data_IF_275928554975
#
_entry.id   IF_275928554975
#
_cell.length_a   1.000
_cell.length_b   1.000
_cell.length_c   1.000
_cell.angle_alpha   90.00
_cell.angle_beta   90.00
_cell.angle_gamma   90.00
#
_symmetry.space_group_name_H-M   'P 1'
#
loop_
_entity.id
_entity.type
_entity.pdbx_description
1 polymer ?
#
# COMPACT_ATOMS: atom_id res chain seq x y z
N UNK A 1 -13.84 -3.59 -0.32
CA UNK A 1 -13.68 -2.40 0.85
C UNK A 1 -12.87 -3.14 1.67
N UNK A 2 -12.32 -4.24 2.33
CA UNK A 2 -11.47 -5.09 2.64
C UNK A 2 -9.97 -4.83 2.10
N UNK A 3 -10.21 -5.84 0.94
CA UNK A 3 -8.70 -5.90 -0.15
C UNK A 3 -8.29 -4.27 -0.14
N UNK A 4 -8.91 -3.30 -0.25
CA UNK A 4 -8.86 -1.83 -0.35
C UNK A 4 -7.62 -1.55 0.64
N UNK A 5 -8.21 -1.58 2.23
CA UNK A 5 -7.72 -1.23 3.06
C UNK A 5 -6.70 -1.87 3.26
N UNK A 6 -6.54 -3.17 3.02
CA UNK A 6 -5.03 -4.50 2.83
C UNK A 6 -4.06 -3.22 2.00
N UNK A 7 -4.63 -3.28 0.82
CA UNK A 7 -3.58 -2.28 -0.31
C UNK A 7 -3.13 -1.18 0.44
N UNK A 8 -3.99 -0.32 0.76
CA UNK A 8 -3.67 1.29 1.48
C UNK A 8 -2.42 0.85 2.48
N UNK A 9 -2.86 -0.31 3.71
CA UNK A 9 -1.93 -0.66 5.02
C UNK A 9 -0.21 -1.12 4.18
N UNK A 10 -0.66 -1.91 3.06
CA UNK A 10 0.69 -2.45 2.79
C UNK A 10 1.28 -1.32 1.96
N UNK A 11 0.74 0.07 1.61
CA UNK A 11 1.49 1.20 0.96
C UNK A 11 1.73 1.72 2.55
N UNK A 12 1.43 1.99 2.99
CA UNK A 12 1.74 2.78 4.23
C UNK A 12 2.74 2.19 4.88
N UNK A 13 3.02 0.85 4.97
CA UNK A 13 4.41 -0.20 5.67
C UNK A 13 5.45 0.16 4.43
N UNK A 14 5.19 0.14 3.14
CA UNK A 14 6.51 0.43 2.01
C UNK A 14 6.76 1.84 2.62
N UNK A 15 5.52 2.96 2.72
CA UNK A 15 6.32 4.41 3.16
C UNK A 15 7.08 4.46 4.09
N UNK A 16 6.64 3.95 5.23
CA UNK A 16 7.28 3.97 6.57
C UNK A 16 8.72 3.18 6.37
N UNK A 17 8.96 2.45 5.70
CA UNK A 17 10.53 1.80 5.26
C UNK A 17 11.19 3.33 4.38
N UNK A 18 10.26 3.57 3.48
CA UNK A 18 10.66 4.86 2.35
C UNK A 18 11.23 6.10 3.31
N UNK A 19 10.27 6.23 4.51
CA UNK A 19 10.72 7.56 5.18
C UNK A 19 11.36 7.11 5.97
N UNK A 20 12.02 6.19 6.89
CA UNK A 20 13.26 6.13 7.87
C UNK A 20 14.58 6.08 6.49
N UNK A 21 14.64 6.07 5.35
CA UNK A 21 15.27 6.25 4.11
C UNK A 21 15.26 7.84 3.41
N UNK A 22 14.72 8.49 4.06
CA UNK A 22 14.84 9.74 3.15
C UNK A 22 15.75 10.47 3.27
N UNK A 23 16.81 10.78 4.10
CA UNK A 23 17.99 11.06 4.02
C UNK A 23 18.37 10.59 2.43
N UNK A 24 18.70 9.29 2.18
CA UNK A 24 19.06 8.79 1.05
C UNK A 24 18.14 9.02 -0.35
N UNK A 25 17.12 9.59 -0.21
CA UNK A 25 16.79 9.68 -1.21
C UNK A 25 16.94 11.04 -1.18
N UNK A 26 16.93 12.00 -0.68
CA UNK A 26 17.48 13.61 -0.83
C UNK A 26 18.87 13.52 -1.63
N UNK A 27 20.24 12.87 -1.12
CA UNK A 27 20.95 12.55 -1.52
C UNK A 27 21.35 12.09 -2.89
N UNK A 28 20.10 11.10 -3.31
CA UNK A 28 20.11 10.95 -4.77
C UNK A 28 19.31 11.92 -5.28
N UNK A 29 18.64 12.48 -5.25
CA UNK A 29 18.20 13.42 -5.62
C UNK A 29 19.05 14.57 -6.01
N UNK A 30 19.86 14.65 -4.88
CA UNK A 30 21.56 15.73 -4.71
C UNK A 30 22.42 15.42 -6.09
N UNK A 31 22.55 13.85 -6.33
CA UNK A 31 23.10 13.39 -6.95
C UNK A 31 22.69 13.65 -8.70
N UNK A 32 21.64 13.30 -8.87
CA UNK A 32 21.05 13.17 -9.66
C UNK A 32 20.93 14.33 -10.37
N UNK A 33 20.56 15.89 -9.89
CA UNK A 33 20.35 16.74 -10.13
C UNK A 33 21.88 17.60 -10.49
N UNK A 34 22.73 16.97 -9.73
CA UNK A 34 24.16 17.59 -10.06
C UNK A 34 24.98 17.02 -11.69
N UNK A 35 24.75 15.62 -11.74
CA UNK A 35 24.68 15.07 -12.75
C UNK A 35 24.04 15.53 -14.06
N UNK A 36 22.40 16.36 -14.03
CA UNK A 36 21.95 16.53 -15.06
C UNK A 36 22.52 18.27 -15.19
N UNK A 37 23.50 18.46 -14.65
CA UNK A 37 23.47 19.82 -14.03
C UNK A 37 22.59 21.03 -14.30
N UNK A 38 21.52 20.84 -13.50
CA UNK A 38 20.30 21.02 -12.63
C UNK A 38 19.96 20.95 -11.45
N UNK A 39 20.98 22.43 -10.81
CA UNK A 39 21.27 22.97 -9.58
C UNK A 39 20.21 23.83 -9.20
N UNK A 40 19.80 24.57 -10.13
CA UNK A 40 19.04 25.85 -9.93
C UNK A 40 17.50 25.50 -9.60
N UNK A 41 17.21 24.20 -10.20
CA UNK A 41 15.18 24.57 -10.34
C UNK A 41 15.48 23.40 -9.18
N UNK A 42 14.01 23.20 -8.56
CA UNK A 42 12.88 22.46 -7.59
C UNK A 42 12.72 21.10 -8.73
N UNK A 43 13.01 20.16 -7.76
CA UNK A 43 12.48 18.58 -8.23
C UNK A 43 10.99 18.93 -7.89
N UNK A 44 10.16 19.04 -9.25
CA UNK A 44 8.77 19.53 -9.57
C UNK A 44 7.94 18.36 -9.43
N UNK A 45 8.01 17.19 -10.35
CA UNK A 45 7.33 16.12 -10.75
C UNK A 45 7.90 14.78 -10.44
N UNK A 46 6.91 13.55 -10.33
CA UNK A 46 7.18 12.47 -10.00
C UNK A 46 8.07 11.89 -11.79
N UNK A 47 7.78 12.68 -12.82
CA UNK A 47 8.06 12.27 -14.51
C UNK A 47 9.50 12.74 -14.09
N UNK A 48 9.96 13.71 -13.15
CA UNK A 48 11.38 14.23 -13.41
C UNK A 48 11.92 13.54 -12.43
N UNK A 49 11.49 12.91 -11.45
CA UNK A 49 12.18 11.95 -10.58
C UNK A 49 12.70 10.90 -11.68
N UNK A 50 11.56 10.34 -12.36
CA UNK A 50 11.96 9.00 -13.41
C UNK A 50 13.01 9.52 -14.36
N UNK A 51 12.97 10.29 -14.48
CA UNK A 51 13.86 11.00 -15.97
C UNK A 51 15.44 10.65 -15.47
N UNK A 52 15.64 11.49 -14.01
CA UNK A 52 17.03 11.68 -13.40
C UNK A 52 17.03 10.22 -12.79
N UNK A 53 16.56 9.04 -12.20
CA UNK A 53 16.48 8.05 -12.32
C UNK A 53 17.22 7.13 -13.56
N UNK A 54 17.00 7.42 -14.48
CA UNK A 54 16.41 6.53 -15.80
C UNK A 54 18.39 7.67 -16.46
N UNK A 55 18.61 8.61 -16.61
CA UNK A 55 19.41 9.27 -17.45
C UNK A 55 20.43 9.53 -16.59
N UNK A 56 20.49 10.23 -14.93
CA UNK A 56 20.86 10.82 -14.12
C UNK A 56 21.87 10.28 -13.32
N UNK A 57 21.26 8.71 -13.13
CA UNK A 57 21.52 7.65 -11.74
C UNK A 57 22.42 6.82 -12.29
N UNK A 58 24.05 6.90 -11.55
CA UNK A 58 24.73 5.74 -12.18
C UNK A 58 25.11 4.73 -10.52
N UNK A 59 24.41 5.50 -9.66
CA UNK A 59 24.90 5.00 -8.37
C UNK A 59 23.73 3.52 -8.06
N UNK A 60 23.69 2.41 -7.83
CA UNK A 60 23.11 1.42 -7.61
C UNK A 60 22.15 2.01 -5.69
N UNK A 61 22.84 2.26 -5.43
CA UNK A 61 21.75 2.62 -3.94
C UNK A 61 21.01 3.74 -3.92
N UNK A 62 21.37 4.42 -5.08
CA UNK A 62 20.55 6.08 -5.48
C UNK A 62 19.07 5.38 -6.17
N UNK A 63 19.43 4.73 -6.85
CA UNK A 63 18.77 4.01 -8.04
C UNK A 63 17.50 3.47 -7.06
N UNK A 64 17.74 2.33 -6.18
CA UNK A 64 17.42 1.78 -5.02
C UNK A 64 16.34 2.68 -4.26
N UNK A 65 16.87 3.62 -4.14
CA UNK A 65 15.78 4.61 -3.33
C UNK A 65 14.93 5.48 -4.19
N UNK A 66 15.46 5.69 -5.26
CA UNK A 66 14.61 6.73 -6.66
C UNK A 66 13.14 5.60 -6.82
N UNK A 67 13.85 4.51 -7.39
CA UNK A 67 12.73 3.04 -7.42
C UNK A 67 11.76 3.07 -6.67
N UNK A 68 11.93 2.64 -4.76
CA UNK A 68 11.09 2.84 -4.04
C UNK A 68 10.17 3.72 -4.13
N UNK A 69 10.50 4.91 -4.13
CA UNK A 69 9.23 6.79 -4.56
C UNK A 69 8.79 5.93 -5.25
N UNK A 70 9.29 5.97 -7.15
CA UNK A 70 8.69 5.79 -8.25
C UNK A 70 7.63 4.64 -7.51
N UNK A 71 7.74 3.44 -7.16
CA UNK A 71 6.94 2.28 -7.08
C UNK A 71 5.88 2.31 -5.45
N UNK A 72 5.87 3.82 -4.89
CA UNK A 72 5.17 3.67 -3.76
C UNK A 72 3.89 4.54 -4.80
N UNK A 73 4.42 5.29 -5.22
CA UNK A 73 3.46 6.01 -6.18
C UNK A 73 2.64 5.51 -7.25
N UNK A 74 3.43 5.08 -8.38
CA UNK A 74 2.65 3.62 -9.30
C UNK A 74 1.69 2.81 -8.37
N UNK A 75 2.12 2.24 -6.93
CA UNK A 75 1.01 1.85 -6.08
C UNK A 75 -0.59 2.33 -5.77
N UNK A 76 0.04 3.79 -5.47
CA UNK A 76 -0.63 4.94 -4.70
C UNK A 76 -1.66 5.16 -6.31
N UNK A 77 -1.50 5.50 -7.42
CA UNK A 77 -2.61 5.18 -8.76
C UNK A 77 -2.86 4.17 -9.14
N UNK A 78 -2.77 3.40 -8.49
CA UNK A 78 -3.11 1.96 -8.92
C UNK A 78 -4.50 1.70 -7.80
N UNK A 79 -4.56 1.86 -6.51
CA UNK A 79 -5.36 2.34 -5.35
C UNK A 79 -6.13 3.30 -5.83
N UNK A 80 -5.93 4.38 -6.52
CA UNK A 80 -7.11 5.22 -6.47
C UNK A 80 -7.81 4.47 -7.90
N UNK A 81 -7.67 4.07 -8.70
CA UNK A 81 -8.26 2.71 -9.92
C UNK A 81 -9.21 2.30 -9.10
N UNK A 82 -9.07 1.23 -7.94
CA UNK A 82 -9.42 0.00 -7.16
C UNK A 82 -10.18 0.96 -6.28
N UNK A 83 -10.25 2.31 -5.61
CA UNK A 83 -11.53 3.36 -5.37
C UNK A 83 -12.33 3.35 -6.11
N UNK A 84 -12.09 4.06 -7.45
CA UNK A 84 -12.71 4.13 -8.86
C UNK A 84 -14.08 3.19 -8.47
N UNK A 85 -13.13 2.03 -8.87
CA UNK A 85 -14.19 0.85 -9.56
C UNK A 85 -15.37 0.48 -8.34
N UNK A 86 -14.74 0.64 -6.75
CA UNK A 86 -15.48 0.04 -5.71
C UNK A 86 -16.73 0.60 -5.62
N UNK A 87 -16.92 2.12 -5.68
CA UNK A 87 -18.45 2.48 -5.90
C UNK A 87 -18.41 4.17 -7.06
N UNK A 88 -19.53 4.41 -7.30
CA UNK A 88 -19.96 5.18 -7.67
C UNK A 88 -19.89 6.48 -7.46
N UNK A 89 -19.70 6.67 -5.74
CA UNK A 89 -18.79 7.49 -4.91
C UNK A 89 -20.07 8.61 -4.31
N UNK A 90 -19.72 9.33 -3.63
CA UNK A 90 -20.65 10.86 -3.56
C UNK A 90 -19.42 11.78 -3.87
N UNK A 91 -20.15 12.93 -4.02
CA UNK A 91 -19.56 14.43 -4.32
C UNK A 91 -18.31 14.92 -3.88
N UNK A 92 -18.22 14.22 -2.26
CA UNK A 92 -17.05 14.12 -1.00
C UNK A 92 -15.94 13.56 -1.57
N UNK A 93 -16.63 12.04 -1.98
CA UNK A 93 -15.41 10.80 -2.10
C UNK A 93 -14.41 11.05 -3.58
N UNK A 94 -15.59 11.38 -4.50
CA UNK A 94 -15.03 11.69 -5.80
C UNK A 94 -14.17 12.55 -6.02
N UNK A 95 -14.42 14.24 -4.99
CA UNK A 95 -13.48 15.40 -5.27
C UNK A 95 -11.90 14.69 -4.53
N UNK A 96 -12.05 13.65 -3.38
CA UNK A 96 -10.71 13.07 -2.29
C UNK A 96 -10.38 12.28 -3.67
N UNK A 97 -10.45 11.46 -4.66
CA UNK A 97 -10.38 10.44 -5.47
C UNK A 97 -9.52 11.52 -7.05
N UNK A 98 -10.26 12.46 -6.97
CA UNK A 98 -10.15 13.41 -8.00
C UNK A 98 -8.75 13.99 -7.51
N UNK A 99 -8.72 14.41 -6.39
CA UNK A 99 -7.09 15.29 -5.99
C UNK A 99 -6.18 14.39 -5.73
N UNK A 100 -6.55 12.71 -5.47
CA UNK A 100 -5.27 11.64 -5.70
C UNK A 100 -5.06 11.53 -6.93
N UNK A 101 -5.70 11.09 -7.85
CA UNK A 101 -5.52 11.40 -9.34
C UNK A 101 -4.98 12.41 -9.50
N UNK A 102 -5.05 13.71 -9.80
CA UNK A 102 -4.14 14.34 -10.07
C UNK A 102 -2.53 14.62 -9.40
N UNK A 103 -2.41 14.43 -8.33
CA UNK A 103 -0.76 14.46 -7.41
C UNK A 103 -0.26 13.27 -7.96
N UNK A 104 -1.06 11.85 -8.00
CA UNK A 104 0.18 11.44 -9.06
C UNK A 104 0.06 10.97 -10.24
N UNK A 105 -0.20 11.99 -11.19
CA UNK A 105 0.05 11.99 -12.06
C UNK A 105 1.63 12.69 -12.63
N UNK A 106 1.92 11.54 -13.70
CA UNK A 106 3.14 11.87 -13.85
C UNK A 106 3.93 13.58 -13.89
N UNK A 107 3.15 14.27 -14.88
CA UNK A 107 3.60 15.92 -15.05
C UNK A 107 2.91 16.70 -14.02
N UNK A 108 1.99 15.95 -12.92
CA UNK A 108 1.82 17.61 -11.98
C UNK A 108 2.77 18.25 -11.43
N UNK A 109 2.65 19.53 -11.04
CA UNK A 109 3.56 20.13 -10.39
C UNK A 109 3.00 20.18 -9.31
N UNK A 110 4.37 19.57 -8.48
CA UNK A 110 4.49 19.44 -7.32
C UNK A 110 5.44 20.88 -6.24
N UNK A 111 5.76 21.41 -6.76
CA UNK A 111 6.14 22.55 -6.08
C UNK A 111 5.43 23.88 -4.88
N UNK A 112 4.60 23.53 -5.06
CA UNK A 112 3.79 24.08 -3.86
C UNK A 112 3.66 23.13 -2.97
N UNK A 113 3.77 21.79 -3.13
CA UNK A 113 2.79 20.73 -2.03
C UNK A 113 3.37 20.69 -1.20
N UNK A 114 2.79 21.05 0.06
CA UNK A 114 3.52 20.86 1.78
C UNK A 114 2.23 19.69 2.39
N UNK A 115 3.50 18.90 2.93
CA UNK A 115 2.73 18.60 4.12
C UNK A 115 2.58 19.05 5.30
N UNK A 116 1.48 18.92 6.16
CA UNK A 116 1.45 19.52 6.97
C UNK A 116 1.83 18.54 8.25
N UNK A 117 2.70 18.61 9.11
CA UNK A 117 3.03 17.95 10.68
C UNK A 117 2.87 18.66 12.05
N UNK A 118 2.09 17.92 12.47
CA UNK A 118 3.25 16.54 12.67
C UNK A 118 2.67 15.48 12.08
N UNK A 119 3.72 14.64 11.81
CA UNK A 119 3.75 13.21 11.67
C UNK A 119 4.89 12.80 12.69
N UNK A 120 4.76 11.59 13.84
CA UNK A 120 5.21 11.57 14.37
C UNK A 120 6.96 11.00 14.52
N UNK A 121 8.04 12.04 13.63
CA UNK A 121 8.86 11.71 12.61
C UNK A 121 9.12 12.84 12.01
N UNK A 122 10.52 13.04 12.26
CA UNK A 122 11.43 14.45 11.47
C UNK A 122 11.24 14.29 10.32
N UNK A 123 11.37 16.00 9.61
CA UNK A 123 11.48 16.01 8.43
C UNK A 123 12.81 16.28 8.15
N UNK A 124 13.69 15.54 7.61
CA UNK A 124 14.84 15.65 7.44
C UNK A 124 15.70 16.72 6.50
N UNK A 125 14.39 17.89 6.20
CA UNK A 125 14.78 18.86 5.23
C UNK A 125 14.97 19.90 5.72
N UNK A 126 16.53 20.58 5.47
CA UNK A 126 16.85 22.23 5.93
C UNK A 126 15.70 22.88 5.00
N UNK A 127 15.48 24.40 5.83
CA UNK A 127 14.69 25.20 5.39
C UNK A 127 14.45 25.72 3.93
N UNK A 128 15.71 25.88 3.82
CA UNK A 128 16.03 25.90 1.70
C UNK A 128 15.57 24.09 1.67
N UNK A 129 15.81 23.29 1.17
CA UNK A 129 16.17 22.40 0.97
C UNK A 129 14.20 22.24 0.96
N UNK A 130 13.40 22.28 1.91
CA UNK A 130 11.74 22.24 2.43
C UNK A 130 10.98 23.29 1.08
N UNK A 131 11.80 24.61 1.27
CA UNK A 131 11.25 25.45 0.56
C UNK A 131 11.69 25.98 -0.84
N UNK A 132 12.76 25.50 -1.52
CA UNK A 132 13.23 25.36 -3.18
C UNK A 132 13.98 24.27 -3.65
N UNK A 133 13.61 23.10 -3.22
CA UNK A 133 14.40 21.80 -3.66
C UNK A 133 13.71 20.19 -3.69
N UNK A 134 13.47 20.36 -2.73
CA UNK A 134 12.54 19.00 -2.45
C UNK A 134 11.54 18.94 -1.42
N UNK A 135 11.13 19.51 -1.23
CA UNK A 135 8.96 19.39 -0.22
C UNK A 135 8.04 19.20 -0.81
N UNK A 136 8.42 19.61 -2.26
CA UNK A 136 7.39 19.15 -3.02
C UNK A 136 6.72 17.40 -2.94
N UNK A 137 8.38 17.00 -3.45
CA UNK A 137 8.33 15.81 -3.60
C UNK A 137 8.13 15.01 -1.86
N UNK A 138 8.79 15.46 -1.23
CA UNK A 138 8.70 14.58 0.06
C UNK A 138 7.44 14.89 0.83
N UNK A 139 6.34 15.72 0.32
CA UNK A 139 5.19 16.06 1.04
C UNK A 139 4.09 15.18 0.19
N UNK A 140 4.44 14.75 -0.99
CA UNK A 140 3.56 13.76 -2.10
C UNK A 140 2.99 13.19 -1.29
N UNK A 141 3.78 11.73 -1.01
CA UNK A 141 3.07 10.74 -0.25
C UNK A 141 2.32 10.55 0.96
N UNK A 142 2.83 11.39 2.21
CA UNK A 142 1.92 11.57 3.71
C UNK A 142 0.86 12.25 3.06
N UNK A 143 0.72 13.60 1.84
CA UNK A 143 -0.53 14.08 1.62
C UNK A 143 -1.53 12.92 1.37
N UNK A 144 -1.20 11.92 -0.12
CA UNK A 144 -2.01 11.58 -1.03
C UNK A 144 -2.65 10.52 0.65
N UNK A 145 -1.89 9.58 1.22
CA UNK A 145 -2.18 8.45 2.04
C UNK A 145 -3.44 9.48 2.88
N UNK A 146 -3.13 10.29 3.95
CA UNK A 146 -4.40 11.05 4.23
C UNK A 146 -5.41 11.14 3.52
N UNK A 147 -5.52 11.50 2.14
CA UNK A 147 -6.74 12.03 1.57
C UNK A 147 -7.07 10.53 0.97
N UNK A 148 -6.47 9.09 0.95
CA UNK A 148 -7.13 8.17 0.94
C UNK A 148 -7.92 7.59 2.40
N UNK A 149 -7.22 7.74 3.49
CA UNK A 149 -7.35 7.56 4.56
C UNK A 149 -9.45 8.46 4.76
N UNK A 150 -9.17 9.57 4.35
CA UNK A 150 -10.03 10.47 4.74
C UNK A 150 -11.53 9.54 3.73
N UNK A 151 -10.78 9.05 2.47
CA UNK A 151 -11.99 8.71 1.42
C UNK A 151 -12.26 7.50 1.65
N UNK A 152 -11.50 6.10 2.30
CA UNK A 152 -12.10 4.97 3.17
C UNK A 152 -13.17 5.70 4.75
N UNK A 153 -12.84 6.28 5.15
CA UNK A 153 -13.62 7.37 6.13
C UNK A 153 -14.79 7.39 5.95
N UNK A 154 -14.60 8.06 4.87
CA UNK A 154 -16.30 9.02 4.01
C UNK A 154 -16.95 7.55 3.35
N UNK A 155 -16.18 6.80 2.91
CA UNK A 155 -16.57 5.76 2.07
C UNK A 155 -17.28 4.18 2.95
N UNK A 156 -16.76 4.45 4.18
CA UNK A 156 -17.51 3.36 5.28
C UNK A 156 -18.89 3.72 5.99
N UNK A 157 -18.88 5.40 5.51
CA UNK A 157 -20.45 6.30 6.50
C UNK A 157 -21.19 6.06 5.15
N UNK A 158 -21.00 5.40 4.22
CA UNK A 158 -22.17 5.20 3.32
C UNK A 158 -23.35 3.86 3.66
N UNK A 159 -24.85 4.22 3.56
CA UNK A 159 -25.49 3.12 3.97
C UNK A 159 -24.79 1.94 2.39
N UNK A 160 -24.76 1.00 2.53
CA UNK A 160 -24.79 -0.11 2.62
C UNK A 160 -25.74 -0.94 1.80
N UNK A 161 -26.72 0.34 1.07
CA UNK A 161 -27.97 -0.62 0.28
C UNK A 161 -27.77 -0.12 -1.15
N UNK A 162 -27.07 -1.35 -1.94
CA UNK A 162 -27.20 -1.56 -2.95
C UNK A 162 -26.51 -2.91 -3.40
N UNK A 163 -26.55 -3.74 -2.47
CA UNK A 163 -26.18 -5.46 -3.24
C UNK A 163 -26.95 -6.79 -2.49
N UNK A 164 -28.30 -6.16 -2.51
CA UNK A 164 -29.24 -6.96 -1.82
C UNK A 164 -30.81 -6.36 -2.90
N UNK A 165 -30.61 -6.46 -3.85
CA UNK A 165 -31.55 -6.34 -5.11
C UNK A 165 -31.84 -7.73 -6.34
N UNK A 166 -31.44 -8.62 -6.06
CA UNK A 166 -32.19 -9.38 -7.04
C UNK A 166 -32.41 -10.95 -6.89
N UNK A 167 -32.79 -11.21 -5.54
CA UNK A 167 -33.99 -12.41 -5.66
C UNK A 167 -34.70 -12.63 -4.30
N UNK A 168 -36.13 -11.92 -5.02
CA UNK A 168 -37.03 -12.58 -4.02
C UNK A 168 -38.25 -12.16 -4.99
N UNK A 169 -38.94 -13.97 -5.11
CA UNK A 169 -39.80 -13.97 -6.02
C UNK A 169 -41.11 -13.99 -5.04
N UNK A 170 -42.28 -12.93 -5.17
CA UNK A 170 -43.34 -12.99 -4.41
C UNK A 170 -43.89 -14.40 -4.44
N UNK A 171 -44.58 -14.41 -2.85
CA UNK A 171 -45.40 -15.58 -2.74
C UNK A 171 -46.96 -15.80 -3.10
N UNK A 172 -47.16 -16.84 -3.06
CA UNK A 172 -48.49 -17.17 -3.44
C UNK A 172 -48.42 -18.44 -2.78
N UNK A 173 -50.14 -17.90 -1.85
CA UNK A 173 -50.28 -18.50 -0.72
C UNK A 173 -51.29 -19.78 -0.51
N UNK A 174 -51.30 -20.85 0.58
CA UNK A 174 -52.77 -21.75 0.41
C UNK A 174 -52.51 -22.97 -0.39
N UNK A 175 -52.68 -24.11 0.19
CA UNK A 175 -52.86 -24.98 1.42
C UNK A 175 -52.93 -26.07 2.02
N UNK A 176 -52.83 -26.49 3.01
CA UNK A 176 -53.11 -28.05 4.07
C UNK A 176 -53.29 -29.51 3.03
N UNK A 177 -52.42 -30.51 3.35
CA UNK A 177 -53.39 -31.09 4.12
C UNK A 177 -51.87 -32.67 4.01
N UNK A 178 -51.71 -33.66 4.97
CA UNK A 178 -51.54 -34.97 5.24
C UNK A 178 -50.21 -36.30 4.65
N UNK A 179 -49.16 -35.81 5.38
CA UNK A 179 -48.62 -37.84 5.32
C UNK A 179 -50.40 -38.54 5.67
N UNK A 180 -49.61 -39.90 5.30
CA UNK A 180 -48.47 -40.60 5.16
C UNK A 180 -48.55 -41.82 4.18
N UNK A 181 -47.03 -42.43 3.66
CA UNK A 181 -47.08 -43.74 3.69
C UNK A 181 -45.87 -44.67 3.02
N UNK A 182 -45.07 -46.16 3.75
CA UNK A 182 -43.85 -46.10 3.37
C UNK A 182 -44.13 -47.61 2.38
N UNK A 183 -42.76 -48.21 1.90
CA UNK A 183 -42.55 -49.50 0.99
C UNK A 183 -42.07 -48.53 0.10
N UNK A 184 -40.79 -49.44 -0.74
CA UNK A 184 -39.83 -50.35 0.34
C UNK A 184 -39.46 -50.89 -1.47
N UNK A 185 -37.87 -51.37 -1.03
CA UNK A 185 -37.23 -52.25 -1.76
C UNK A 185 -35.80 -51.44 -2.86
N UNK A 186 -34.79 -52.41 -2.27
CA UNK A 186 -33.56 -51.93 -2.50
C UNK A 186 -32.91 -52.57 -4.18
N UNK A 187 -31.89 -52.46 -5.29
CA UNK A 187 -30.68 -52.79 -4.51
C UNK A 187 -29.41 -52.19 -5.15
N UNK A 188 -28.67 -52.49 -4.02
CA UNK A 188 -27.20 -53.48 -4.06
C UNK A 188 -25.44 -52.77 -4.65
N UNK A 189 -25.03 -52.56 -3.73
CA UNK A 189 -23.50 -52.60 -4.27
C UNK A 189 -22.48 -51.36 -4.40
N UNK A 190 -21.43 -50.89 -3.60
CA UNK A 190 -20.51 -52.06 -3.65
C UNK A 190 -19.31 -51.28 -1.76
N UNK A 191 -18.85 -51.99 -0.70
CA UNK A 191 -18.38 -52.00 0.20
C UNK A 191 -16.47 -51.32 -0.69
N UNK A 192 -15.98 -50.25 0.27
CA UNK A 192 -15.09 -51.12 1.06
C UNK A 192 -14.87 -49.77 2.13
N UNK A 193 -13.90 -50.38 3.51
CA UNK A 193 -14.17 -49.43 4.60
C UNK A 193 -12.57 -49.58 5.10
N UNK A 194 -12.33 -48.91 6.20
CA UNK A 194 -10.60 -48.99 7.10
C UNK A 194 -9.70 -48.95 6.22
N UNK A 195 -8.78 -48.17 6.87
CA UNK A 195 -8.24 -47.46 8.46
C UNK A 195 -6.95 -46.71 8.51
N UNK A 196 -7.36 -45.74 9.77
CA UNK A 196 -5.93 -45.42 10.20
C UNK A 196 -4.97 -46.51 10.29
N UNK A 197 -3.48 -45.36 9.91
CA UNK A 197 -2.47 -46.12 10.85
C UNK A 197 -1.51 -44.61 10.96
N UNK A 198 -0.96 -44.16 12.27
CA UNK A 198 -0.17 -43.80 12.79
C UNK A 198 1.00 -44.18 12.77
N UNK A 199 2.23 -43.53 12.33
CA UNK A 199 3.78 -43.37 12.91
C UNK A 199 4.56 -42.55 12.77
N UNK A 200 5.23 -41.68 13.05
CA UNK A 200 6.66 -41.55 13.60
C UNK A 200 7.21 -40.93 12.36
N UNK A 201 7.88 -39.50 12.53
CA UNK A 201 9.51 -38.87 12.51
C UNK A 201 10.51 -39.69 11.80
N UNK A 202 11.58 -39.37 11.29
CA UNK A 202 12.37 -38.85 11.46
C UNK A 202 13.28 -37.14 11.30
N UNK A 203 14.03 -36.63 11.54
CA UNK A 203 14.79 -35.48 11.23
C UNK A 203 15.52 -35.92 10.55
N UNK A 204 16.20 -34.88 9.55
CA UNK A 204 17.53 -34.35 9.61
C UNK A 204 18.43 -33.52 10.44
N UNK A 205 19.66 -33.59 10.62
CA UNK A 205 20.35 -32.82 11.24
C UNK A 205 21.23 -31.76 9.85
N UNK A 206 21.46 -30.80 10.34
CA UNK A 206 22.70 -30.08 9.51
C UNK A 206 23.05 -28.82 10.62
N UNK A 207 24.20 -29.31 10.52
CA UNK A 207 25.58 -28.13 11.91
C UNK A 207 26.19 -26.84 10.98
N UNK A 208 25.98 -25.95 11.14
CA UNK A 208 26.61 -24.37 10.42
C UNK A 208 26.80 -23.43 11.77
N UNK A 209 28.02 -23.68 11.99
CA UNK A 209 28.67 -22.57 12.97
C UNK A 209 28.81 -21.41 12.73
N UNK A 210 27.81 -20.53 13.58
CA UNK A 210 27.78 -19.28 13.59
C UNK A 210 27.81 -18.60 14.14
N UNK A 211 29.14 -17.54 14.63
CA UNK A 211 29.68 -16.77 15.66
C UNK A 211 28.64 -16.34 16.44
N UNK A 212 28.20 -15.91 17.66
CA UNK A 212 27.46 -15.07 18.48
C UNK A 212 28.30 -13.86 18.53
N UNK A 213 28.29 -12.94 17.50
CA UNK A 213 28.45 -10.74 18.13
C UNK A 213 28.12 -10.95 19.40
N UNK A 214 28.82 -10.27 20.32
CA UNK A 214 28.00 -9.56 21.30
C UNK A 214 27.28 -8.50 21.39
N UNK A 215 26.19 -7.87 22.01
CA UNK A 215 25.36 -6.85 21.28
C UNK A 215 26.21 -5.63 21.77
N UNK A 216 26.26 -4.15 20.70
CA UNK A 216 27.20 -3.10 20.76
C UNK A 216 26.88 -2.64 21.75
N UNK A 217 27.85 -2.18 22.81
CA UNK A 217 28.04 -0.80 23.80
C UNK A 217 28.71 0.07 23.57
N UNK A 218 27.87 1.44 23.67
CA UNK A 218 28.18 2.44 23.22
C UNK A 218 29.66 3.12 24.47
N UNK A 219 30.99 3.74 23.79
CA UNK A 219 31.98 4.33 24.45
C UNK A 219 31.35 5.09 25.63
N UNK A 220 31.80 5.08 26.64
CA UNK A 220 31.05 6.09 27.75
C UNK A 220 30.97 5.74 29.23
N UNK A 221 31.22 4.70 29.63
CA UNK A 221 30.91 4.30 30.76
C UNK A 221 32.00 4.54 31.91
N UNK A 222 31.47 5.84 32.86
CA UNK A 222 32.83 6.02 33.59
C UNK A 222 32.82 4.78 34.91
N UNK A 223 33.52 3.91 35.44
CA UNK A 223 33.76 3.76 36.71
C UNK A 223 32.68 3.15 38.00
#
# INVERSE_FOLDING_TARGET
>A
MNEVKESLRSVEQKYKIFQQQQFTFIGALEHCRENAHDKIRPISSIGQVQSYMEHHCSNSTDRRILLMFLDICSELSKLCQHFEALHAGTPVTNNLLEKCKTLVSQSNDLSSLRAKYPHDVVNHLSCDEARNHYGGVVSLIPIILDLMKEWVAHSEKLPRKALQQVSEPQAATRATAHAPQASGTQPQLRKQNCGQLIQNIPKPGGKDQGSSKPPWRPPGGKL
#
